data_IF_955825650974
#
_entry.id   IF_955825650974
#
_cell.length_a   1.000
_cell.length_b   1.000
_cell.length_c   1.000
_cell.angle_alpha   90.00
_cell.angle_beta   90.00
_cell.angle_gamma   90.00
#
_symmetry.space_group_name_H-M   'P 1'
#
loop_
_entity.id
_entity.type
_entity.pdbx_description
1 polymer ?
#
# COMPACT_ATOMS: atom_id res chain seq x y z
N UNK A 1 -19.80 1.69 -32.08
CA UNK A 1 -20.60 1.48 -30.48
C UNK A 1 -20.32 2.49 -29.58
N UNK A 2 -21.13 2.95 -29.28
CA UNK A 2 -20.86 3.69 -27.82
C UNK A 2 -20.00 3.29 -26.53
N UNK A 3 -18.43 3.69 -26.31
CA UNK A 3 -18.04 3.38 -25.43
C UNK A 3 -18.91 3.85 -24.35
N UNK A 4 -18.98 2.24 -23.35
CA UNK A 4 -19.75 2.43 -21.66
C UNK A 4 -19.25 3.64 -20.95
N UNK A 5 -17.50 3.62 -21.08
CA UNK A 5 -16.56 4.64 -20.37
C UNK A 5 -16.29 5.65 -21.38
N UNK A 6 -16.87 6.94 -21.14
CA UNK A 6 -15.68 8.17 -21.95
C UNK A 6 -15.45 8.89 -21.13
N UNK A 7 -13.92 9.07 -21.77
CA UNK A 7 -12.65 9.96 -21.35
C UNK A 7 -12.83 11.31 -21.52
N UNK A 8 -13.64 12.24 -21.06
CA UNK A 8 -13.41 13.51 -20.98
C UNK A 8 -12.07 14.30 -20.06
N UNK A 9 -11.23 14.85 -20.83
CA UNK A 9 -10.31 15.05 -20.16
C UNK A 9 -10.75 16.64 -20.42
N UNK A 10 -10.68 17.91 -19.11
CA UNK A 10 -9.99 19.00 -19.25
C UNK A 10 -8.73 19.43 -19.61
N UNK A 11 -9.00 20.65 -19.90
CA UNK A 11 -6.84 21.66 -20.04
C UNK A 11 -5.96 21.27 -19.62
N UNK A 12 -6.85 21.40 -17.86
CA UNK A 12 -5.53 21.03 -16.62
C UNK A 12 -5.16 20.02 -17.28
N UNK A 13 -6.11 18.96 -16.86
CA UNK A 13 -5.63 16.97 -17.03
C UNK A 13 -4.97 16.69 -18.15
N UNK A 14 -5.12 17.53 -19.23
CA UNK A 14 -4.29 16.70 -20.54
C UNK A 14 -2.97 17.46 -20.07
N UNK A 15 -2.89 18.71 -19.64
CA UNK A 15 -1.27 19.40 -19.52
C UNK A 15 -0.81 18.70 -18.31
N UNK A 16 -1.20 17.95 -17.73
CA UNK A 16 -1.15 17.47 -16.00
C UNK A 16 -0.54 15.44 -16.91
N UNK A 17 -1.30 15.30 -17.31
CA UNK A 17 -0.72 13.84 -18.09
C UNK A 17 0.10 14.20 -19.15
N UNK A 18 0.63 15.02 -20.26
CA UNK A 18 1.68 15.49 -21.18
C UNK A 18 2.82 15.78 -19.78
N UNK A 19 2.89 16.34 -18.98
CA UNK A 19 4.00 16.18 -17.96
C UNK A 19 4.30 15.16 -17.05
N UNK A 20 3.13 14.45 -16.61
CA UNK A 20 3.61 12.69 -16.38
C UNK A 20 4.03 12.18 -17.24
N UNK A 21 4.00 12.24 -18.35
CA UNK A 21 4.83 11.47 -19.53
C UNK A 21 6.08 12.34 -19.94
N UNK A 22 6.22 13.60 -19.97
CA UNK A 22 7.68 13.93 -20.26
C UNK A 22 8.83 14.18 -18.83
N UNK A 23 8.02 13.48 -17.90
CA UNK A 23 9.30 13.46 -16.45
C UNK A 23 9.78 11.91 -16.39
N UNK A 24 11.27 12.49 -16.94
CA UNK A 24 12.04 10.73 -17.14
C UNK A 24 12.01 9.87 -16.06
N UNK A 25 11.87 10.91 -14.36
CA UNK A 25 11.36 9.42 -13.54
C UNK A 25 10.39 8.67 -12.87
N UNK A 26 9.24 8.87 -14.16
CA UNK A 26 7.88 8.03 -13.76
C UNK A 26 7.61 6.81 -13.93
N UNK A 27 7.39 6.35 -13.01
CA UNK A 27 6.84 4.94 -12.94
C UNK A 27 6.43 4.37 -14.62
N UNK A 28 7.08 3.31 -15.88
CA UNK A 28 6.74 3.06 -16.62
C UNK A 28 4.98 3.12 -16.04
N UNK A 29 4.39 1.96 -15.78
CA UNK A 29 3.13 2.09 -15.37
C UNK A 29 2.35 3.06 -15.32
N UNK A 30 2.61 4.03 -14.82
CA UNK A 30 1.74 5.50 -15.16
C UNK A 30 1.56 6.25 -16.34
N UNK A 31 3.06 6.37 -16.70
CA UNK A 31 3.16 6.37 -18.41
C UNK A 31 1.97 5.76 -19.20
N UNK A 32 2.06 4.56 -19.12
CA UNK A 32 1.70 4.13 -20.11
C UNK A 32 -0.34 4.20 -19.79
N UNK A 33 -0.63 4.26 -18.79
CA UNK A 33 -1.97 4.72 -18.37
C UNK A 33 -1.97 6.29 -18.44
N UNK A 34 -1.27 6.97 -18.70
CA UNK A 34 -1.40 8.49 -19.02
C UNK A 34 -1.77 8.25 -20.58
N UNK A 35 -0.76 7.66 -21.04
CA UNK A 35 -1.22 7.80 -22.79
C UNK A 35 -2.76 7.15 -23.31
N UNK A 36 -3.15 6.28 -22.01
CA UNK A 36 -4.38 5.46 -22.72
C UNK A 36 -5.50 6.50 -22.33
N UNK A 37 -5.11 6.87 -21.29
CA UNK A 37 -6.37 8.29 -21.23
C UNK A 37 -6.41 9.17 -22.57
N UNK A 38 -5.15 9.85 -22.89
CA UNK A 38 -4.85 10.83 -23.89
C UNK A 38 -5.63 10.01 -25.09
N UNK A 39 -4.90 8.84 -25.55
CA UNK A 39 -5.80 8.41 -26.93
C UNK A 39 -7.48 8.12 -26.26
N UNK A 40 -7.92 7.89 -25.78
CA UNK A 40 -9.34 7.74 -25.17
C UNK A 40 -9.89 8.97 -25.53
N UNK A 41 -9.82 10.36 -25.00
CA UNK A 41 -9.89 11.59 -24.85
C UNK A 41 -10.05 11.83 -26.54
N UNK A 42 -9.11 11.65 -27.39
CA UNK A 42 -8.80 11.67 -28.73
C UNK A 42 -9.96 10.80 -29.48
N UNK A 43 -10.42 10.02 -28.83
CA UNK A 43 -11.70 9.45 -29.69
C UNK A 43 -11.09 8.24 -29.63
N UNK A 44 -9.97 7.62 -29.78
CA UNK A 44 -9.27 6.21 -29.91
C UNK A 44 -10.01 4.91 -29.15
N UNK A 45 -10.57 4.29 -30.16
CA UNK A 45 -11.23 2.96 -28.98
C UNK A 45 -10.49 1.62 -28.45
N UNK A 46 -10.86 0.86 -27.44
CA UNK A 46 -9.86 -0.03 -26.81
C UNK A 46 -9.33 -0.75 -27.66
N UNK A 47 -9.27 -1.09 -28.37
CA UNK A 47 -8.50 -2.40 -29.45
C UNK A 47 -7.60 -1.23 -30.18
N UNK A 48 -7.52 -0.30 -30.46
CA UNK A 48 -6.27 0.73 -31.07
C UNK A 48 -5.41 1.30 -30.23
N UNK A 49 -5.87 1.67 -28.74
CA UNK A 49 -5.07 1.76 -27.95
C UNK A 49 -4.58 0.68 -27.22
N UNK A 50 -4.89 -0.25 -27.54
CA UNK A 50 -4.52 -2.07 -27.16
C UNK A 50 -2.95 -2.22 -27.73
N UNK A 51 -3.53 -2.17 -29.22
CA UNK A 51 -2.63 -2.08 -30.37
C UNK A 51 -1.38 -1.35 -30.00
N UNK A 52 -1.80 0.19 -29.84
CA UNK A 52 -0.98 1.12 -30.12
C UNK A 52 0.41 1.04 -28.81
N UNK A 53 -0.50 0.55 -27.82
CA UNK A 53 0.38 0.48 -26.74
C UNK A 53 0.97 -0.72 -25.92
N UNK A 54 0.69 -1.69 -27.00
CA UNK A 54 1.19 -2.86 -26.30
C UNK A 54 0.28 -3.49 -25.20
N UNK A 55 -0.98 -2.98 -24.76
CA UNK A 55 -1.59 -3.53 -23.57
C UNK A 55 -2.72 -4.38 -24.07
N UNK A 56 -3.29 -4.88 -23.19
CA UNK A 56 -4.64 -6.14 -23.17
C UNK A 56 -5.86 -4.89 -23.18
N UNK A 57 -6.77 -5.44 -24.00
CA UNK A 57 -7.95 -4.40 -24.70
C UNK A 57 -8.51 -4.22 -23.03
N UNK A 58 -8.72 -5.34 -22.23
CA UNK A 58 -8.70 -5.47 -20.66
C UNK A 58 -8.03 -4.19 -19.74
N UNK A 59 -7.20 -4.30 -20.29
CA UNK A 59 -6.49 -3.44 -19.24
C UNK A 59 -6.91 -1.94 -19.89
N UNK A 60 -6.88 -1.50 -20.90
CA UNK A 60 -7.37 0.05 -21.73
C UNK A 60 -8.77 0.29 -21.08
N UNK A 61 -9.76 -0.60 -20.98
CA UNK A 61 -11.04 -0.65 -20.48
C UNK A 61 -11.00 -0.21 -18.76
N UNK A 62 -10.40 -1.39 -18.18
CA UNK A 62 -10.24 -0.90 -16.57
C UNK A 62 -9.42 0.36 -16.26
N UNK A 63 -8.64 0.79 -16.87
CA UNK A 63 -7.82 2.20 -16.93
C UNK A 63 -9.39 3.52 -16.95
N UNK A 64 -9.82 3.66 -18.15
CA UNK A 64 -11.49 4.29 -18.64
C UNK A 64 -12.56 4.48 -17.23
N UNK A 65 -12.56 2.64 -17.32
CA UNK A 65 -13.28 2.77 -16.17
C UNK A 65 -13.21 3.06 -14.71
N UNK A 66 -11.72 2.95 -14.37
CA UNK A 66 -11.19 3.72 -13.37
C UNK A 66 -11.72 5.48 -13.24
N UNK A 67 -11.22 5.92 -14.67
CA UNK A 67 -10.38 7.11 -14.66
C UNK A 67 -12.63 7.80 -14.25
N UNK A 68 -13.39 7.26 -14.55
CA UNK A 68 -15.16 7.90 -14.65
C UNK A 68 -15.45 7.87 -13.32
N UNK A 69 -15.07 6.45 -12.66
CA UNK A 69 -15.44 6.25 -11.34
C UNK A 69 -14.60 6.79 -10.44
N UNK A 70 -13.69 6.65 -10.16
CA UNK A 70 -12.79 7.62 -9.32
C UNK A 70 -11.80 8.77 -9.39
N UNK A 71 -11.68 9.01 -10.90
CA UNK A 71 -10.96 10.20 -11.24
C UNK A 71 -9.83 10.36 -11.59
N UNK A 72 -8.97 11.02 -12.22
CA UNK A 72 -7.56 11.16 -12.59
C UNK A 72 -6.60 10.76 -11.89
N UNK A 73 -6.19 10.98 -10.57
CA UNK A 73 -5.27 10.72 -9.97
C UNK A 73 -4.93 9.06 -9.29
N UNK A 74 -6.60 8.26 -9.33
CA UNK A 74 -6.92 7.38 -8.84
C UNK A 74 -6.97 6.19 -10.18
N UNK A 75 -6.94 7.18 -11.20
CA UNK A 75 -6.76 6.10 -12.62
C UNK A 75 -5.24 6.20 -12.92
N UNK A 76 -4.74 6.86 -12.55
CA UNK A 76 -2.80 6.87 -12.90
C UNK A 76 -2.34 6.41 -11.83
N UNK A 77 -2.98 6.10 -10.17
CA UNK A 77 -2.11 5.29 -9.58
C UNK A 77 -2.35 3.77 -9.67
N UNK A 78 -1.33 3.10 -8.74
CA UNK A 78 -1.85 1.50 -8.76
C UNK A 78 -2.31 1.39 -7.29
N UNK A 79 -3.50 0.80 -7.16
CA UNK A 79 -4.72 0.28 -5.75
C UNK A 79 -3.95 -0.12 -4.81
N UNK A 80 -3.68 0.39 -3.84
CA UNK A 80 -3.11 -0.51 -2.67
C UNK A 80 -3.50 -1.78 -2.50
N UNK A 81 -2.38 -3.30 -2.75
CA UNK A 81 -2.87 -4.21 -2.49
C UNK A 81 -3.68 -4.31 -1.12
N UNK A 82 -4.71 -5.01 -0.78
CA UNK A 82 -4.92 -5.79 0.36
C UNK A 82 -4.14 -6.57 0.82
N UNK A 83 -2.99 -6.05 1.92
CA UNK A 83 -2.01 -7.42 1.89
C UNK A 83 -2.21 -8.19 3.42
N UNK A 84 -1.61 -9.05 3.58
CA UNK A 84 -1.80 -9.84 4.29
C UNK A 84 -2.48 -9.77 5.93
N UNK A 85 -3.55 -9.91 6.43
CA UNK A 85 -3.71 -9.50 7.51
C UNK A 85 -2.84 -8.98 8.87
N UNK A 86 -2.62 -8.63 9.85
CA UNK A 86 -1.73 -8.48 10.70
C UNK A 86 -1.79 -9.85 11.90
N UNK A 87 -0.81 -10.64 11.90
CA UNK A 87 -0.86 -11.45 12.61
C UNK A 87 -0.95 -11.31 14.51
N UNK A 88 -0.69 -10.43 14.94
CA UNK A 88 -1.37 -9.43 15.84
C UNK A 88 -2.44 -8.53 16.06
N UNK A 89 -3.37 -8.63 16.83
CA UNK A 89 -4.38 -7.94 16.98
C UNK A 89 -3.33 -6.72 17.55
N UNK A 90 -4.39 -5.32 17.61
CA UNK A 90 -3.72 -4.15 18.41
C UNK A 90 -3.55 -4.12 20.02
N UNK A 91 -3.93 -5.11 21.12
CA UNK A 91 -4.20 -5.36 21.48
C UNK A 91 -3.26 -6.51 22.52
N UNK A 92 -3.00 -7.30 21.50
CA UNK A 92 -1.36 -8.15 21.46
C UNK A 92 -0.32 -7.61 20.94
N UNK A 93 -0.08 -6.82 20.15
CA UNK A 93 1.00 -5.87 19.63
C UNK A 93 1.26 -4.47 20.57
N UNK A 94 0.44 -4.24 21.36
CA UNK A 94 0.71 -3.41 22.79
C UNK A 94 1.04 -4.32 23.86
N UNK A 95 1.23 -5.00 23.85
CA UNK A 95 1.57 -6.32 25.20
C UNK A 95 2.94 -6.40 25.07
N UNK A 96 3.04 -6.79 23.25
CA UNK A 96 4.45 -7.18 23.22
C UNK A 96 5.37 -6.37 23.25
N UNK A 97 4.59 -4.46 22.77
CA UNK A 97 5.69 -3.44 23.19
C UNK A 97 6.01 -3.57 25.19
N UNK A 98 4.83 -3.26 25.37
CA UNK A 98 4.75 -3.68 26.84
C UNK A 98 5.92 -4.62 27.81
N UNK A 99 5.83 -5.71 27.39
CA UNK A 99 6.62 -6.68 27.48
C UNK A 99 8.23 -6.44 27.08
N UNK A 100 8.21 -6.10 26.46
CA UNK A 100 9.78 -5.66 25.49
C UNK A 100 10.00 -4.75 26.61
N UNK A 101 9.72 -3.13 27.08
CA UNK A 101 10.06 -2.71 28.03
C UNK A 101 9.88 -3.01 29.48
N UNK A 102 9.83 -4.55 29.81
CA UNK A 102 9.61 -4.62 30.86
C UNK A 102 11.13 -5.47 31.25
N UNK A 103 11.28 -5.65 32.69
CA UNK A 103 12.48 -6.41 33.36
C UNK A 103 12.94 -7.54 32.11
N UNK A 104 13.72 -8.00 31.84
CA UNK A 104 14.01 -9.25 31.72
C UNK A 104 14.34 -10.67 32.28
N UNK A 105 14.12 -11.79 31.86
CA UNK A 105 14.44 -12.59 32.86
C UNK A 105 15.20 -12.78 33.84
N UNK A 106 15.52 -13.15 34.82
CA UNK A 106 16.60 -13.76 36.03
C UNK A 106 17.73 -14.54 34.58
N UNK A 107 18.80 -13.93 35.21
CA UNK A 107 19.83 -14.33 34.07
C UNK A 107 19.87 -13.81 32.69
N UNK A 108 19.21 -12.59 32.37
CA UNK A 108 19.69 -12.05 31.41
C UNK A 108 19.27 -10.17 31.07
N UNK A 109 20.68 -10.05 30.64
CA UNK A 109 20.88 -8.54 30.90
C UNK A 109 19.63 -7.72 29.90
N UNK A 110 18.81 -8.31 28.97
CA UNK A 110 18.41 -7.86 27.78
C UNK A 110 17.31 -8.44 27.38
N UNK A 111 16.22 -8.02 26.57
CA UNK A 111 15.48 -8.81 25.79
C UNK A 111 16.39 -9.07 24.96
N UNK A 112 15.74 -10.09 23.87
CA UNK A 112 15.80 -10.68 22.16
C UNK A 112 14.53 -10.79 22.02
N UNK A 113 14.52 -10.92 20.62
CA UNK A 113 13.52 -10.88 19.53
C UNK A 113 13.01 -12.62 19.97
N UNK A 114 14.01 -13.78 20.07
CA UNK A 114 13.56 -15.10 20.24
C UNK A 114 13.04 -15.44 21.42
N UNK A 115 13.39 -14.91 22.66
CA UNK A 115 13.35 -14.52 23.98
C UNK A 115 11.39 -13.72 24.34
N UNK A 116 11.98 -13.28 23.73
CA UNK A 116 9.98 -12.15 23.41
C UNK A 116 9.68 -13.00 22.56
N UNK A 117 9.90 -13.79 21.70
CA UNK A 117 8.92 -14.60 21.04
C UNK A 117 8.61 -15.89 21.74
N UNK A 118 9.47 -16.26 22.21
CA UNK A 118 9.10 -17.30 23.36
C UNK A 118 8.50 -17.15 24.09
N UNK A 119 8.29 -16.19 25.26
CA UNK A 119 7.56 -15.66 26.51
C UNK A 119 6.33 -15.17 26.07
N UNK A 120 6.15 -14.31 24.93
CA UNK A 120 4.77 -13.92 24.21
C UNK A 120 4.20 -15.39 24.08
N UNK A 121 4.61 -16.72 23.52
CA UNK A 121 3.77 -17.50 23.74
C UNK A 121 3.01 -18.59 25.10
N UNK A 122 4.30 -18.36 25.50
CA UNK A 122 4.00 -19.10 27.01
C UNK A 122 2.82 -18.00 27.91
N UNK A 123 2.99 -16.95 27.39
CA UNK A 123 1.55 -15.81 27.84
C UNK A 123 0.76 -16.27 27.96
N UNK A 124 0.56 -17.02 26.38
CA UNK A 124 -0.81 -17.70 25.54
C UNK A 124 -1.33 -16.66 24.85
N UNK A 125 -0.63 -15.56 24.47
CA UNK A 125 -0.91 -14.48 23.53
C UNK A 125 -1.59 -14.78 22.30
N UNK A 126 -0.60 -15.79 22.05
CA UNK A 126 -0.59 -16.79 20.34
C UNK A 126 -0.20 -17.53 20.71
N UNK A 127 -0.57 -18.82 19.76
CA UNK A 127 -0.19 -19.97 19.58
C UNK A 127 1.48 -20.19 19.28
N UNK A 128 1.54 -19.14 18.12
CA UNK A 128 3.26 -19.25 17.20
C UNK A 128 3.35 -17.98 17.30
N UNK A 129 5.00 -17.44 17.48
CA UNK A 129 4.83 -16.29 16.41
C UNK A 129 6.40 -16.38 16.07
N UNK A 130 6.72 -15.74 14.87
CA UNK A 130 8.38 -15.70 14.71
C UNK A 130 9.19 -14.47 15.37
N UNK A 131 10.11 -14.47 16.10
CA UNK A 131 11.18 -13.54 16.16
C UNK A 131 11.43 -12.22 15.05
N UNK A 132 11.14 -12.74 13.86
CA UNK A 132 11.32 -11.67 12.99
C UNK A 132 9.80 -10.97 13.00
N UNK A 133 8.81 -11.48 13.25
CA UNK A 133 7.53 -10.91 12.96
C UNK A 133 7.60 -9.88 14.45
N UNK A 134 8.17 -10.18 15.69
CA UNK A 134 8.21 -9.42 16.67
C UNK A 134 8.98 -8.37 16.15
N UNK A 135 10.32 -8.67 15.34
CA UNK A 135 11.24 -7.40 15.04
C UNK A 135 10.48 -6.22 14.47
N UNK A 136 9.33 -7.04 13.65
CA UNK A 136 8.80 -6.01 12.69
C UNK A 136 7.49 -5.17 13.57
N UNK A 137 6.71 -5.81 14.48
CA UNK A 137 6.11 -5.32 15.28
C UNK A 137 6.73 -4.31 15.98
N UNK A 138 7.63 -4.24 16.71
CA UNK A 138 8.64 -3.45 17.72
C UNK A 138 8.93 -2.08 16.49
N UNK A 139 9.24 -2.58 15.59
CA UNK A 139 9.93 -1.39 14.57
C UNK A 139 9.22 -0.90 14.44
N UNK A 140 7.59 -1.22 13.45
CA UNK A 140 6.83 -0.49 13.48
C UNK A 140 6.19 0.39 14.56
N UNK A 141 5.86 0.15 15.82
CA UNK A 141 5.61 0.79 16.61
C UNK A 141 6.56 1.98 17.12
N UNK A 142 7.90 1.67 17.01
CA UNK A 142 8.73 2.77 17.44
C UNK A 142 8.47 4.12 15.88
N UNK A 143 8.79 3.41 14.44
CA UNK A 143 8.61 4.54 13.95
C UNK A 143 7.07 5.03 13.49
N UNK A 144 6.46 5.08 14.41
CA UNK A 144 5.43 5.32 14.55
C UNK A 144 4.49 5.78 15.49
N UNK A 145 4.91 6.94 15.42
CA UNK A 145 4.85 7.45 17.60
C UNK A 145 3.35 7.95 17.58
N UNK A 146 2.42 8.18 16.63
CA UNK A 146 0.96 8.75 16.79
C UNK A 146 0.18 7.78 16.28
N UNK A 147 0.60 6.33 16.19
CA UNK A 147 -0.20 5.33 16.63
C UNK A 147 -0.58 4.87 18.19
N UNK A 148 0.58 4.84 19.11
CA UNK A 148 0.18 4.93 20.41
C UNK A 148 -0.39 5.83 20.91
N UNK A 149 -1.61 6.35 20.65
CA UNK A 149 -2.37 7.19 21.36
C UNK A 149 -3.45 6.21 22.21
N UNK A 150 -2.55 6.05 23.43
CA UNK A 150 -3.24 5.63 24.64
C UNK A 150 -2.82 4.62 25.76
N UNK A 151 -1.33 4.58 25.32
CA UNK A 151 -0.55 3.88 26.62
C UNK A 151 0.41 4.90 27.07
N UNK A 152 0.05 5.33 28.22
CA UNK A 152 0.66 5.94 29.15
C UNK A 152 2.06 5.32 29.50
N UNK A 153 2.92 5.22 29.10
CA UNK A 153 4.32 4.38 29.57
C UNK A 153 4.44 5.80 30.72
N UNK A 154 4.69 4.58 32.02
CA UNK A 154 5.01 5.20 33.20
C UNK A 154 7.05 5.08 33.04
N UNK A 155 7.18 6.46 33.48
CA UNK A 155 8.71 6.49 33.46
C UNK A 155 9.56 5.75 34.34
#
# INVERSE_FOLDING_TARGET
>A
MAHKYLVDLTDDEQGYLHEVIGKGKTMARRVARAHVLLQAAAGATDAEIAVTLHLGIASVHRIRQRFVDEGLTAALSERSRIGSPPVLTGKQAAFLVALACSTPPTGRHRWTLKLLADRFVELRQIDMISPDTVGRVLKKTTSNPGSVKNGVFPV
#
